data_IF_058878363034
#
_entry.id   IF_058878363034
#
_cell.length_a   1.000
_cell.length_b   1.000
_cell.length_c   1.000
_cell.angle_alpha   90.00
_cell.angle_beta   90.00
_cell.angle_gamma   90.00
#
_symmetry.space_group_name_H-M   'P 1'
#
loop_
_entity.id
_entity.type
_entity.pdbx_description
1 polymer ?
#
# COMPACT_ATOMS: atom_id res chain seq x y z
N UNK A 1 40.08 -0.01 39.45
CA UNK A 1 39.04 -0.57 38.28
C UNK A 1 37.62 0.05 38.10
N UNK A 2 37.11 0.51 39.48
CA UNK A 2 35.82 0.96 39.15
C UNK A 2 35.31 2.05 37.39
N UNK A 3 36.71 3.01 37.14
CA UNK A 3 36.73 3.65 35.94
C UNK A 3 36.12 2.67 34.29
N UNK A 4 36.91 1.27 34.46
CA UNK A 4 36.79 0.58 33.59
C UNK A 4 35.42 -0.46 33.28
N UNK A 5 34.71 -0.40 33.97
CA UNK A 5 33.41 -1.20 34.31
C UNK A 5 32.61 0.40 33.90
N UNK A 6 33.24 1.53 34.14
CA UNK A 6 31.71 2.73 33.12
C UNK A 6 31.59 2.77 31.87
N UNK A 7 32.82 2.34 31.25
CA UNK A 7 32.92 2.50 29.95
C UNK A 7 32.74 1.06 29.01
N UNK A 8 32.98 0.25 29.78
CA UNK A 8 32.24 -0.93 29.32
C UNK A 8 30.67 -1.20 29.22
N UNK A 9 29.99 -0.37 30.41
CA UNK A 9 28.54 -0.46 30.81
C UNK A 9 28.10 0.72 29.69
N UNK A 10 28.88 1.28 29.32
CA UNK A 10 28.40 2.80 27.99
C UNK A 10 29.23 2.30 26.34
N UNK A 11 29.73 1.60 26.30
CA UNK A 11 30.10 0.91 25.55
C UNK A 11 28.80 -0.60 24.91
N UNK A 12 28.45 -1.18 25.73
CA UNK A 12 27.64 -2.09 25.52
C UNK A 12 25.87 -1.53 25.67
N UNK A 13 25.71 -0.62 26.01
CA UNK A 13 24.96 0.48 26.04
C UNK A 13 24.03 0.80 24.69
N UNK A 14 25.13 1.55 24.46
CA UNK A 14 25.32 1.85 22.75
C UNK A 14 24.99 0.63 21.81
N UNK A 15 25.66 -0.73 21.74
CA UNK A 15 25.46 -1.50 20.93
C UNK A 15 23.78 -1.63 21.05
N UNK A 16 23.01 -2.01 22.23
CA UNK A 16 21.97 -2.28 22.01
C UNK A 16 20.77 -1.25 21.59
N UNK A 17 21.05 0.39 21.49
CA UNK A 17 20.60 1.22 20.72
C UNK A 17 20.16 1.16 19.40
N UNK A 18 21.59 0.26 18.30
CA UNK A 18 21.29 0.13 16.98
C UNK A 18 20.19 -0.97 16.51
N UNK A 19 19.27 -1.09 16.99
CA UNK A 19 18.36 -1.92 16.45
C UNK A 19 17.57 -1.12 15.35
N UNK A 20 18.23 -1.16 14.41
CA UNK A 20 17.39 -0.54 13.49
C UNK A 20 15.76 -1.25 12.87
N UNK A 21 14.91 -0.97 13.11
CA UNK A 21 13.45 -1.06 13.07
C UNK A 21 13.48 -1.77 11.03
N UNK A 22 13.02 -2.52 10.59
CA UNK A 22 12.92 -3.24 9.37
C UNK A 22 12.77 -1.93 8.61
N UNK A 23 13.11 -1.70 7.63
CA UNK A 23 11.73 -1.00 6.35
C UNK A 23 11.19 -2.18 5.99
N UNK A 24 11.14 -3.45 5.72
CA UNK A 24 10.11 -4.43 5.60
C UNK A 24 9.44 -5.17 6.50
N UNK A 25 8.39 -5.61 5.91
CA UNK A 25 7.12 -6.40 6.56
C UNK A 25 7.05 -7.59 5.60
N UNK A 26 6.37 -8.44 6.03
CA UNK A 26 5.28 -9.29 5.53
C UNK A 26 4.23 -9.51 5.95
N UNK A 27 3.39 -9.83 5.06
CA UNK A 27 2.00 -10.34 4.80
C UNK A 27 1.51 -11.34 4.84
N UNK A 28 0.09 -12.29 5.25
CA UNK A 28 -0.29 -13.70 4.65
C UNK A 28 0.84 -14.43 5.12
N UNK A 29 1.83 -14.73 5.90
CA UNK A 29 2.96 -15.78 5.60
C UNK A 29 2.29 -16.93 6.37
N UNK A 30 1.09 -16.53 7.05
CA UNK A 30 0.52 -18.09 7.82
C UNK A 30 -0.84 -17.84 7.35
N UNK A 31 -1.14 -17.51 6.70
CA UNK A 31 -2.85 -17.19 5.78
C UNK A 31 -2.79 -18.14 4.93
N UNK A 32 -2.86 -19.65 4.96
CA UNK A 32 -3.06 -20.47 4.26
C UNK A 32 -1.86 -20.74 3.07
N UNK A 33 -1.21 -21.69 2.73
CA UNK A 33 0.05 -22.21 1.70
C UNK A 33 -0.67 -21.78 0.10
N UNK A 34 -1.84 -21.77 -0.28
CA UNK A 34 -2.42 -21.24 -1.27
C UNK A 34 -2.53 -19.75 -2.04
N UNK A 35 -2.11 -18.74 -0.70
CA UNK A 35 -2.12 -17.30 -1.34
C UNK A 35 -0.78 -16.90 -0.61
N UNK A 36 -0.38 -15.87 -1.85
CA UNK A 36 1.47 -15.93 -2.34
C UNK A 36 1.43 -14.90 -0.75
N UNK A 37 2.97 -14.85 -0.29
CA UNK A 37 3.46 -14.10 0.71
C UNK A 37 3.98 -12.65 0.27
N UNK A 38 3.05 -11.80 0.97
CA UNK A 38 3.38 -10.42 -0.07
C UNK A 38 4.60 -9.89 0.95
N UNK A 39 5.29 -9.17 0.32
CA UNK A 39 6.38 -8.08 1.02
C UNK A 39 6.02 -6.92 0.92
N UNK A 40 6.26 -6.20 1.62
CA UNK A 40 6.02 -4.85 2.08
C UNK A 40 7.18 -3.98 2.68
N UNK A 41 6.93 -2.76 1.80
CA UNK A 41 8.38 -2.15 2.00
C UNK A 41 7.92 -0.51 2.97
N UNK A 42 8.86 -0.15 4.05
CA UNK A 42 8.26 1.32 4.38
C UNK A 42 9.20 2.39 3.82
N UNK A 43 8.22 3.35 2.89
CA UNK A 43 9.10 3.98 1.99
C UNK A 43 9.34 5.43 2.74
N UNK A 44 9.35 5.64 4.28
CA UNK A 44 9.51 6.75 5.03
C UNK A 44 10.29 6.45 5.80
N UNK A 45 9.86 6.56 7.29
CA UNK A 45 9.65 6.25 8.93
C UNK A 45 9.20 5.01 8.81
N UNK A 46 10.23 3.98 9.39
CA UNK A 46 10.23 2.27 9.48
C UNK A 46 9.32 1.79 10.48
N UNK A 47 9.43 3.36 11.87
CA UNK A 47 8.09 3.23 12.38
C UNK A 47 6.61 3.67 12.70
N UNK A 48 6.35 4.02 11.14
CA UNK A 48 5.03 4.70 10.75
C UNK A 48 4.09 3.85 9.88
N UNK A 49 4.75 2.37 10.17
CA UNK A 49 4.05 1.42 9.07
C UNK A 49 3.80 0.64 10.35
N UNK A 50 2.82 -0.02 10.73
CA UNK A 50 2.80 -0.95 12.09
C UNK A 50 2.32 -2.77 11.68
N UNK A 51 2.75 -3.72 11.53
CA UNK A 51 1.69 -5.02 11.92
C UNK A 51 0.96 -4.76 12.98
N UNK A 52 -0.34 -4.34 12.76
CA UNK A 52 -1.31 -5.83 13.91
C UNK A 52 -1.69 -6.56 13.57
N UNK A 53 -1.88 -7.28 12.72
CA UNK A 53 -1.93 -9.03 12.50
C UNK A 53 -1.03 -9.50 10.99
N UNK A 54 -1.20 -10.63 11.26
CA UNK A 54 -0.55 -11.76 10.00
C UNK A 54 -0.94 -10.96 8.58
N UNK A 55 -2.09 -10.50 8.72
CA UNK A 55 -3.07 -10.15 7.07
C UNK A 55 -3.03 -8.75 7.16
N UNK A 56 -2.76 -8.02 8.48
CA UNK A 56 -3.17 -6.43 8.61
C UNK A 56 -1.77 -5.50 8.75
N UNK A 57 -1.86 -4.30 8.42
CA UNK A 57 -1.47 -3.16 8.34
C UNK A 57 -1.94 -2.10 8.64
N UNK A 58 -1.37 -0.93 9.76
CA UNK A 58 -1.53 0.29 10.42
C UNK A 58 -0.48 1.27 9.58
N UNK A 59 -1.03 2.51 8.78
CA UNK A 59 -0.17 3.46 7.84
C UNK A 59 -0.35 4.64 8.81
N UNK A 60 0.26 4.71 9.64
CA UNK A 60 0.63 6.11 10.24
C UNK A 60 -0.04 7.50 9.70
N UNK A 61 -0.34 8.79 10.10
CA UNK A 61 0.01 9.94 9.33
C UNK A 61 1.36 10.39 8.57
N UNK A 62 1.21 10.78 7.69
CA UNK A 62 2.05 11.29 6.75
C UNK A 62 3.38 9.90 6.62
N UNK A 63 2.39 9.34 6.44
CA UNK A 63 3.31 7.87 5.76
C UNK A 63 3.31 7.31 4.51
N UNK A 64 4.11 6.25 4.31
CA UNK A 64 3.79 5.34 2.95
C UNK A 64 4.32 4.63 2.97
N UNK A 65 3.51 3.20 1.97
CA UNK A 65 4.44 2.09 2.47
C UNK A 65 3.94 1.55 0.24
N UNK A 66 5.07 0.33 0.31
CA UNK A 66 4.73 -0.19 -0.98
C UNK A 66 4.81 -1.63 -0.53
N UNK A 67 3.15 -1.91 -1.35
CA UNK A 67 3.21 -3.87 -1.31
C UNK A 67 3.51 -4.20 -2.69
N UNK A 68 4.51 -5.35 -2.81
CA UNK A 68 4.86 -5.79 -3.74
C UNK A 68 3.71 -7.50 -4.06
N UNK A 69 3.41 -6.74 -5.40
CA UNK A 69 3.26 -8.55 -6.10
C UNK A 69 4.46 -8.85 -6.76
N UNK A 70 4.92 -9.47 -6.19
CA UNK A 70 6.11 -10.45 -6.80
C UNK A 70 5.60 -11.34 -8.40
N UNK A 71 6.51 -10.91 -9.56
CA UNK A 71 6.28 -11.46 -11.12
C UNK A 71 4.81 -11.51 -11.50
N UNK A 72 3.86 -10.84 -11.27
CA UNK A 72 2.71 -10.88 -11.69
C UNK A 72 2.19 -9.09 -11.80
N UNK A 73 2.12 -9.55 -13.47
CA UNK A 73 1.59 -7.94 -14.03
C UNK A 73 0.27 -7.92 -14.57
N UNK A 74 -0.33 -9.08 -13.99
CA UNK A 74 -2.23 -9.18 -14.55
C UNK A 74 -2.98 -9.84 -13.66
N UNK A 75 -3.33 -9.00 -12.66
CA UNK A 75 -4.00 -9.85 -11.33
C UNK A 75 -5.79 -9.23 -11.09
N UNK A 76 -6.31 -10.04 -10.23
CA UNK A 76 -7.09 -9.77 -9.16
C UNK A 76 -6.48 -9.30 -8.02
N UNK A 77 -6.99 -8.21 -7.71
CA UNK A 77 -6.28 -7.54 -6.35
C UNK A 77 -7.36 -7.43 -5.46
N UNK A 78 -7.58 -7.39 -4.57
CA UNK A 78 -8.56 -7.09 -3.23
C UNK A 78 -7.92 -7.10 -1.96
N UNK A 79 -8.44 -6.08 -1.34
CA UNK A 79 -7.99 -5.77 0.54
C UNK A 79 -9.45 -4.61 1.02
N UNK A 80 -9.29 -4.54 2.06
CA UNK A 80 -10.19 -4.34 3.17
C UNK A 80 -9.65 -2.57 3.64
N UNK A 81 -10.01 -1.61 3.50
CA UNK A 81 -8.89 -0.43 3.84
C UNK A 81 -10.30 0.18 5.32
N UNK A 82 -9.50 0.52 5.92
CA UNK A 82 -10.24 1.37 7.34
C UNK A 82 -9.57 2.93 7.25
N UNK A 83 -10.44 3.36 6.98
CA UNK A 83 -9.73 5.20 7.72
C UNK A 83 -10.16 5.15 9.15
N UNK A 84 -9.17 5.70 9.84
CA UNK A 84 -9.07 5.48 11.63
C UNK A 84 -9.16 7.28 11.40
N UNK A 85 -8.79 8.17 10.75
CA UNK A 85 -8.46 9.24 11.39
C UNK A 85 -8.20 10.23 9.79
N UNK A 86 -8.30 11.05 9.54
CA UNK A 86 -8.17 12.34 8.21
C UNK A 86 -9.16 12.20 7.30
N UNK A 87 -8.30 13.19 6.34
CA UNK A 87 -8.46 13.65 4.95
C UNK A 87 -7.69 13.32 3.82
N UNK A 88 -6.85 12.98 3.81
CA UNK A 88 -6.13 12.20 2.55
C UNK A 88 -5.57 11.08 2.98
N UNK A 89 -5.81 10.09 1.35
CA UNK A 89 -5.20 8.62 1.37
C UNK A 89 -5.02 8.45 -0.11
N UNK A 90 -3.83 8.42 -0.35
CA UNK A 90 -3.52 8.16 -1.95
C UNK A 90 -3.11 7.01 -2.15
N UNK A 91 -4.12 5.99 -2.88
CA UNK A 91 -3.14 4.61 -3.26
C UNK A 91 -2.79 4.59 -4.85
N UNK A 92 -1.44 4.29 -5.43
CA UNK A 92 -0.98 4.55 -6.58
C UNK A 92 -0.66 3.20 -6.85
N UNK A 93 -1.22 2.37 -8.06
CA UNK A 93 -1.07 1.49 -9.02
C UNK A 93 0.25 1.78 -9.76
N UNK A 94 0.47 0.99 -10.60
CA UNK A 94 1.63 1.25 -11.85
C UNK A 94 2.71 2.17 -11.69
N UNK A 95 3.33 2.17 -10.62
CA UNK A 95 4.34 2.90 -10.17
C UNK A 95 5.59 1.92 -9.38
N UNK A 96 6.43 2.59 -8.81
CA UNK A 96 7.86 2.23 -7.94
C UNK A 96 7.96 2.60 -6.80
N UNK A 97 8.23 2.05 -5.42
CA UNK A 97 8.47 2.71 -4.51
C UNK A 97 10.45 3.32 -5.19
N UNK A 98 10.97 3.22 -5.76
CA UNK A 98 11.64 3.60 -6.44
C UNK A 98 11.97 4.86 -7.35
N UNK A 99 10.64 5.05 -8.02
CA UNK A 99 10.28 6.31 -8.79
C UNK A 99 10.53 7.86 -8.27
N UNK A 100 11.31 8.53 -9.05
CA UNK A 100 12.14 9.47 -8.45
C UNK A 100 11.13 10.28 -9.38
N UNK A 101 10.17 10.26 -10.23
CA UNK A 101 9.18 11.08 -10.58
C UNK A 101 7.69 10.28 -9.78
N UNK A 102 7.51 10.91 -8.53
CA UNK A 102 6.32 10.50 -7.89
C UNK A 102 4.69 10.94 -8.59
N UNK A 103 4.93 11.41 -10.24
CA UNK A 103 3.53 11.52 -10.76
C UNK A 103 3.38 10.54 -11.48
N UNK A 104 4.51 9.39 -11.61
CA UNK A 104 4.31 8.01 -12.79
C UNK A 104 3.45 7.25 -11.67
N UNK A 105 2.16 6.92 -12.66
CA UNK A 105 1.29 5.82 -12.21
C UNK A 105 -0.32 6.42 -12.31
N UNK A 106 -0.39 5.22 -11.85
CA UNK A 106 -2.47 5.55 -11.75
C UNK A 106 -2.36 5.85 -10.13
N UNK A 107 -2.79 7.37 -10.36
CA UNK A 107 -3.10 7.56 -8.93
C UNK A 107 -4.75 7.69 -8.20
N UNK A 108 -5.20 7.28 -7.34
CA UNK A 108 -6.40 7.39 -6.59
C UNK A 108 -5.82 8.20 -5.31
N UNK A 109 -6.70 9.25 -5.84
CA UNK A 109 -6.90 10.12 -4.25
C UNK A 109 -8.45 10.04 -3.78
N UNK A 110 -8.03 9.93 -2.69
CA UNK A 110 -9.37 10.25 -1.64
C UNK A 110 -9.44 11.61 -0.31
N UNK A 111 -10.48 12.31 -0.71
CA UNK A 111 -10.82 13.38 0.18
C UNK A 111 -11.74 13.38 0.90
N UNK A 112 -11.97 14.99 1.44
CA UNK A 112 -13.43 14.99 1.96
C UNK A 112 -14.34 15.07 0.56
N UNK A 113 -13.76 15.08 -0.58
CA UNK A 113 -14.91 16.06 -1.53
C UNK A 113 -15.03 14.47 -2.84
N UNK A 114 -13.98 13.44 -1.96
CA UNK A 114 -14.71 11.91 -2.78
C UNK A 114 -13.72 11.61 -3.43
N UNK A 115 -13.45 11.01 -4.80
CA UNK A 115 -12.17 10.25 -4.93
C UNK A 115 -11.95 11.32 -5.93
N UNK A 116 -10.53 11.29 -6.60
CA UNK A 116 -10.13 11.27 -7.84
C UNK A 116 -9.12 10.78 -8.42
N UNK A 117 -8.86 10.26 -9.60
CA UNK A 117 -8.02 9.43 -10.66
C UNK A 117 -7.53 10.43 -11.78
N UNK A 118 -6.02 9.64 -11.35
CA UNK A 118 -4.97 10.52 -12.13
C UNK A 118 -4.50 9.89 -12.85
N UNK A 119 -3.66 9.58 -14.61
CA UNK A 119 -3.15 9.04 -15.23
C UNK A 119 -2.41 9.14 -15.28
N UNK A 120 -0.78 8.94 -14.99
CA UNK A 120 0.04 9.83 -14.56
C UNK A 120 -0.54 11.60 -13.70
N UNK A 121 0.02 12.54 -14.15
CA UNK A 121 0.19 13.76 -14.25
C UNK A 121 -1.72 14.18 -14.89
N UNK A 122 -2.04 13.52 -15.60
CA UNK A 122 -3.35 13.65 -16.41
C UNK A 122 -4.35 13.54 -15.48
N UNK A 123 -5.16 13.98 -15.13
CA UNK A 123 -6.56 14.31 -14.34
C UNK A 123 -7.69 13.16 -15.46
N UNK A 124 -8.11 12.19 -14.98
CA UNK A 124 -8.75 11.43 -15.33
C UNK A 124 -10.67 11.51 -15.38
N UNK A 125 -10.56 11.39 -13.95
CA UNK A 125 -12.31 11.55 -13.34
C UNK A 125 -12.44 11.66 -11.63
N UNK A 126 -13.36 12.19 -11.65
CA UNK A 126 -13.27 12.38 -10.06
C UNK A 126 -15.25 11.80 -9.80
N UNK A 127 -15.07 10.96 -8.38
CA UNK A 127 -16.59 10.89 -7.93
C UNK A 127 -16.97 11.41 -6.56
N UNK A 128 -17.72 12.09 -6.62
CA UNK A 128 -17.61 12.44 -5.09
C UNK A 128 -18.74 11.44 -4.37
N UNK A 129 -19.49 10.85 -4.60
CA UNK A 129 -20.23 10.04 -3.87
C UNK A 129 -19.04 8.73 -2.64
N UNK A 130 -17.78 8.44 -3.57
CA UNK A 130 -16.95 7.44 -3.17
C UNK A 130 -15.93 8.59 -1.97
N UNK A 131 -16.52 8.02 -0.82
CA UNK A 131 -16.59 9.32 0.46
C UNK A 131 -15.53 7.79 1.37
N UNK A 132 -14.14 7.82 1.81
CA UNK A 132 -14.05 7.14 2.84
C UNK A 132 -14.02 7.51 4.16
N UNK A 133 -15.30 7.32 4.38
CA UNK A 133 -15.90 7.80 6.26
C UNK A 133 -14.85 7.05 7.62
N UNK A 134 -14.91 7.73 8.89
CA UNK A 134 -13.95 7.43 9.32
C UNK A 134 -14.30 5.92 10.04
N UNK A 135 -13.74 5.01 10.74
CA UNK A 135 -13.91 3.69 11.25
C UNK A 135 -14.73 2.55 10.61
N UNK A 136 -15.07 2.73 9.56
CA UNK A 136 -16.08 1.78 8.25
C UNK A 136 -14.92 1.40 7.36
N UNK A 137 -15.25 0.07 6.73
CA UNK A 137 -14.81 -0.70 6.12
C UNK A 137 -15.49 -0.48 4.70
N UNK A 138 -13.89 -0.45 3.65
CA UNK A 138 -14.10 0.01 2.25
C UNK A 138 -13.65 -1.87 1.98
N UNK A 139 -14.25 -2.13 0.78
CA UNK A 139 -13.83 -3.56 0.14
C UNK A 139 -13.27 -2.47 -1.25
N UNK A 140 -11.66 -2.47 -1.31
CA UNK A 140 -10.93 -2.36 -2.66
C UNK A 140 -10.98 -3.68 -3.64
N UNK A 141 -11.37 -3.79 -4.99
CA UNK A 141 -10.97 -4.37 -5.98
C UNK A 141 -10.56 -4.38 -7.16
N UNK A 142 -9.24 -4.30 -7.73
CA UNK A 142 -8.68 -3.89 -8.69
C UNK A 142 -8.59 -5.19 -9.84
N UNK A 143 -8.48 -4.91 -11.00
CA UNK A 143 -8.34 -6.13 -11.87
C UNK A 143 -7.52 -5.30 -12.82
N UNK A 144 -6.30 -5.96 -13.00
CA UNK A 144 -4.93 -5.41 -14.18
C UNK A 144 -5.30 -6.64 -15.05
N UNK A 145 -5.66 -6.10 -16.37
CA UNK A 145 -5.36 -6.87 -17.62
C UNK A 145 -4.55 -6.36 -19.01
N UNK A 146 -3.75 -6.76 -18.77
CA UNK A 146 -2.63 -6.13 -19.74
C UNK A 146 -2.76 -4.32 -19.18
N UNK A 147 -3.04 -3.94 -20.89
CA UNK A 147 -3.29 -2.60 -19.72
C UNK A 147 -4.64 -1.75 -19.75
N UNK A 148 -5.40 -2.73 -19.53
CA UNK A 148 -6.81 -2.00 -18.79
C UNK A 148 -6.84 -2.37 -17.36
N UNK A 149 -7.35 -1.62 -16.63
CA UNK A 149 -7.68 -1.18 -15.40
C UNK A 149 -8.63 -1.01 -14.78
N UNK A 150 -9.33 -2.05 -14.10
CA UNK A 150 -10.89 -1.75 -12.79
C UNK A 150 -10.42 -1.58 -11.34
N UNK A 151 -11.03 -0.52 -11.19
CA UNK A 151 -10.76 -0.26 -9.75
C UNK A 151 -12.71 0.17 -9.53
N UNK A 152 -12.61 -0.70 -8.10
CA UNK A 152 -14.08 -0.70 -7.58
C UNK A 152 -14.22 -1.18 -6.54
N UNK A 153 -14.54 -0.01 -5.95
CA UNK A 153 -14.85 0.17 -4.43
C UNK A 153 -16.10 0.00 -3.55
N UNK A 154 -16.93 -1.07 -2.56
CA UNK A 154 -17.76 -1.59 -1.91
C UNK A 154 -19.13 -2.03 -3.70
N UNK A 155 -18.39 -2.26 -4.56
CA UNK A 155 -19.04 -2.75 -5.84
C UNK A 155 -19.71 -1.58 -7.14
N UNK A 156 -18.86 -0.10 -5.96
CA UNK A 156 -19.04 1.07 -7.17
C UNK A 156 -17.78 1.08 -8.23
N UNK A 157 -18.16 1.52 -9.44
CA UNK A 157 -17.12 1.54 -9.97
C UNK A 157 -16.68 3.00 -10.04
N UNK A 158 -15.24 3.05 -9.63
CA UNK A 158 -14.49 3.89 -9.83
C UNK A 158 -13.58 4.31 -11.12
N UNK A 159 -13.03 3.21 -11.96
CA UNK A 159 -12.28 3.11 -13.19
C UNK A 159 -12.03 1.79 -14.15
N UNK A 160 -12.43 2.17 -15.21
CA UNK A 160 -12.85 0.68 -16.15
C UNK A 160 -12.07 1.52 -17.53
N UNK A 161 -11.12 0.97 -17.87
CA UNK A 161 -10.77 1.74 -18.92
C UNK A 161 -9.24 1.18 -19.00
N UNK A 162 -8.83 1.56 -20.34
CA UNK A 162 -7.21 1.18 -21.14
C UNK A 162 -6.42 2.55 -20.45
N UNK A 163 -5.36 2.21 -20.03
CA UNK A 163 -4.05 3.28 -19.20
C UNK A 163 -3.15 3.23 -20.02
N UNK A 164 -2.43 4.63 -20.09
CA UNK A 164 -0.81 4.34 -20.45
C UNK A 164 0.18 4.23 -19.84
N UNK A 165 0.31 4.29 -18.52
CA UNK A 165 1.40 3.63 -17.82
C UNK A 165 1.61 2.53 -17.38
N UNK A 166 3.02 2.01 -17.69
CA UNK A 166 3.57 0.39 -17.74
C UNK A 166 3.22 0.02 -16.52
N UNK A 167 2.89 -1.23 -16.84
CA UNK A 167 2.66 -2.56 -15.58
C UNK A 167 3.65 -2.09 -14.83
N UNK A 168 3.28 -2.25 -13.11
CA UNK A 168 4.19 -2.79 -11.92
C UNK A 168 3.75 -3.59 -10.99
N UNK A 169 4.92 -4.23 -10.44
CA UNK A 169 4.54 -4.92 -9.51
C UNK A 169 4.16 -4.93 -7.63
N UNK A 170 4.05 -3.22 -7.68
CA UNK A 170 3.42 -2.50 -6.45
C UNK A 170 2.53 -2.09 -6.66
N UNK A 171 2.14 -2.00 -5.71
CA UNK A 171 0.89 -1.08 -4.99
C UNK A 171 1.34 0.13 -3.87
N UNK A 172 1.52 1.36 -4.08
CA UNK A 172 1.81 2.08 -2.88
C UNK A 172 0.47 3.16 -2.08
N UNK A 173 0.71 2.97 -1.02
CA UNK A 173 0.17 3.34 -0.19
C UNK A 173 0.07 4.81 0.89
N UNK A 174 -0.30 6.25 0.72
CA UNK A 174 0.28 7.46 0.69
C UNK A 174 -0.72 7.55 2.23
N UNK A 175 -0.83 8.20 3.20
CA UNK A 175 -1.38 9.05 3.93
C UNK A 175 -1.34 10.68 4.12
N UNK A 176 -2.09 11.50 4.39
CA UNK A 176 -1.71 12.87 4.97
C UNK A 176 -1.18 12.95 6.03
N UNK A 177 -1.08 14.45 6.48
CA UNK A 177 -0.36 14.70 7.89
C UNK A 177 -1.66 14.33 8.89
N UNK A 178 -2.76 13.97 8.75
CA UNK A 178 -3.64 13.85 10.03
C UNK A 178 -4.35 12.27 9.31
N UNK A 179 -4.07 11.38 8.93
CA UNK A 179 -4.40 10.30 7.98
C UNK A 179 -4.10 9.32 8.99
N UNK A 180 -4.98 8.13 9.36
CA UNK A 180 -4.16 7.10 9.56
C UNK A 180 -5.30 5.90 8.94
N UNK A 181 -4.66 4.93 8.55
CA UNK A 181 -5.40 3.91 7.75
C UNK A 181 -4.72 2.49 7.89
N UNK A 182 -5.86 1.40 8.32
CA UNK A 182 -5.60 -0.14 8.52
C UNK A 182 -5.87 -0.64 6.96
N UNK A 183 -4.92 -1.62 6.69
CA UNK A 183 -5.41 -1.99 5.09
C UNK A 183 -5.32 -3.61 5.76
N UNK A 184 -6.28 -4.43 5.54
CA UNK A 184 -6.35 -5.90 5.77
C UNK A 184 -6.91 -6.88 4.72
N UNK A 185 -6.38 -8.40 5.00
CA UNK A 185 -6.64 -9.29 4.14
C UNK A 185 -6.50 -8.68 2.68
N UNK A 186 -5.74 -8.09 2.36
CA UNK A 186 -4.75 -8.14 0.50
C UNK A 186 -4.81 -9.33 0.13
N UNK A 187 -5.27 -9.73 -0.86
CA UNK A 187 -5.34 -10.74 -1.46
C UNK A 187 -4.68 -10.43 -2.86
N UNK A 188 -3.98 -11.00 -3.82
CA UNK A 188 -3.75 -11.22 -4.92
C UNK A 188 -3.61 -12.39 -5.44
N UNK A 189 -4.44 -12.86 -7.00
CA UNK A 189 -4.66 -13.56 -7.58
C UNK A 189 -4.00 -13.53 -9.27
N UNK A 190 -3.19 -14.11 -9.85
CA UNK A 190 -2.55 -13.99 -11.06
C UNK A 190 -4.03 -14.39 -12.58
N UNK A 191 -3.89 -13.04 -13.19
CA UNK A 191 -5.03 -13.64 -14.04
C UNK A 191 -4.36 -14.73 -14.86
N UNK A 192 -5.18 -16.02 -14.94
CA UNK A 192 -4.29 -17.16 -15.78
C UNK A 192 -4.77 -16.35 -17.50
N UNK A 193 -4.15 -16.45 -17.79
CA UNK A 193 -3.81 -16.19 -19.43
C UNK A 193 -4.60 -17.15 -19.97
N UNK A 194 -6.05 -17.06 -20.49
CA UNK A 194 -6.79 -18.11 -21.33
C UNK A 194 -6.15 -18.07 -22.74
N UNK A 195 -5.23 -19.26 -22.72
CA UNK A 195 -4.78 -19.69 -23.89
C UNK A 195 -6.20 -19.57 -25.01
N UNK A 196 -6.41 -18.78 -25.70
CA UNK A 196 -7.19 -19.08 -26.88
C UNK A 196 -6.44 -19.43 -28.39
N UNK A 197 -5.92 -20.44 -27.97
CA UNK A 197 -5.26 -21.35 -29.06
C UNK A 197 -5.75 -22.90 -28.88
#
# INVERSE_FOLDING_TARGET
MKRKHLLISLLLSSILFTSCASDYYVLNKYRNLALPTLVGYRGDNPLTVSLIADDAVLIEKNSRTAIREFDVTQYDKSFILRKISGHYFKLTERSSPLEKDTSIGLHFIFDNNGAKVFDNSTFISSNSEIKLEENKDYIFRITQDGDFTTLLINCDTLLHRKTKTPASEYTIFKTGDDTEVEIYSFEVEELEEKSFF
#
